data_IF_027455045027
#
_entry.id   IF_027455045027
#
_cell.length_a   1.000
_cell.length_b   1.000
_cell.length_c   1.000
_cell.angle_alpha   90.00
_cell.angle_beta   90.00
_cell.angle_gamma   90.00
#
_symmetry.space_group_name_H-M   'P 1'
#
loop_
_entity.id
_entity.type
_entity.pdbx_description
1 polymer ?
#
# COMPACT_ATOMS: atom_id res chain seq x y z
N UNK A 1 16.29 16.26 -1.34
CA UNK A 1 16.79 14.86 -2.48
C UNK A 1 14.83 14.42 -2.43
N UNK A 2 14.41 14.42 -3.76
CA UNK A 2 13.30 13.72 -4.10
C UNK A 2 13.69 12.49 -5.27
N UNK A 3 13.46 11.53 -4.89
CA UNK A 3 13.17 10.62 -6.25
C UNK A 3 12.15 11.16 -6.65
N UNK A 4 11.76 11.38 -7.93
CA UNK A 4 11.13 11.48 -9.00
C UNK A 4 10.38 10.48 -9.99
N UNK A 5 10.98 9.31 -9.87
CA UNK A 5 10.88 8.04 -10.69
C UNK A 5 10.50 7.05 -10.13
N UNK A 6 8.81 6.60 -9.91
CA UNK A 6 8.11 5.13 -9.45
C UNK A 6 8.33 4.99 -10.72
N UNK A 7 9.28 3.60 -10.51
CA UNK A 7 8.86 2.51 -11.60
C UNK A 7 7.59 2.44 -11.99
N UNK A 8 6.66 2.28 -12.82
CA UNK A 8 5.44 1.71 -12.85
C UNK A 8 4.77 0.53 -13.19
N UNK A 9 4.33 0.12 -11.74
CA UNK A 9 4.40 -1.46 -11.71
C UNK A 9 2.64 -1.53 -11.63
N UNK A 10 1.70 -0.59 -12.69
CA UNK A 10 0.84 -0.55 -12.85
C UNK A 10 -0.26 -1.58 -13.34
N UNK A 11 -0.08 -2.69 -13.74
CA UNK A 11 -0.72 -3.78 -14.76
C UNK A 11 -0.21 -5.30 -13.88
N UNK A 12 0.58 -5.39 -14.06
CA UNK A 12 1.17 -6.70 -13.76
C UNK A 12 0.74 -7.09 -12.13
N UNK A 13 1.40 -5.93 -11.09
CA UNK A 13 1.22 -6.20 -9.47
C UNK A 13 -0.42 -6.52 -9.41
N UNK A 14 -1.07 -5.78 -10.01
CA UNK A 14 -2.63 -6.22 -10.19
C UNK A 14 -3.65 -7.41 -10.87
N UNK A 15 -2.79 -8.20 -11.51
CA UNK A 15 -3.01 -9.55 -11.40
C UNK A 15 -2.53 -10.65 -10.72
N UNK A 16 -0.92 -10.02 -10.39
CA UNK A 16 -0.43 -10.70 -9.03
C UNK A 16 -1.45 -11.10 -7.56
N UNK A 17 -1.77 -9.76 -7.39
CA UNK A 17 -2.61 -9.29 -6.57
C UNK A 17 -4.28 -9.67 -6.08
N UNK A 18 -4.32 -10.66 -7.57
CA UNK A 18 -5.83 -10.79 -7.75
C UNK A 18 -6.51 -11.94 -6.43
N UNK A 19 -5.52 -12.38 -6.13
CA UNK A 19 -6.16 -13.90 -4.32
C UNK A 19 -6.35 -12.56 -3.96
N UNK A 20 -5.16 -11.05 -3.32
CA UNK A 20 -5.62 -10.24 -2.88
C UNK A 20 -6.90 -9.45 -2.44
N UNK A 21 -7.38 -9.39 -3.49
CA UNK A 21 -8.77 -8.67 -3.52
C UNK A 21 -9.82 -9.61 -2.92
N UNK A 22 -9.94 -10.92 -3.09
CA UNK A 22 -10.40 -11.98 -2.19
C UNK A 22 -10.47 -11.65 -0.94
N UNK A 23 -9.37 -11.75 -0.56
CA UNK A 23 -8.99 -11.48 0.65
C UNK A 23 -9.54 -10.56 1.83
N UNK A 24 -9.20 -9.73 1.27
CA UNK A 24 -10.08 -7.81 1.51
C UNK A 24 -11.11 -7.98 2.12
N UNK A 25 -11.95 -8.55 1.01
CA UNK A 25 -13.60 -8.54 0.98
C UNK A 25 -13.97 -9.26 1.88
N UNK A 26 -13.60 -10.58 1.84
CA UNK A 26 -14.05 -11.29 2.95
C UNK A 26 -13.14 -12.19 3.99
N UNK A 27 -12.27 -11.72 4.26
CA UNK A 27 -11.13 -11.79 5.63
C UNK A 27 -10.98 -10.89 6.37
N UNK A 28 -10.94 -9.45 5.81
CA UNK A 28 -11.08 -8.37 6.67
C UNK A 28 -11.67 -7.86 7.77
N UNK A 29 -11.24 -7.87 9.01
CA UNK A 29 -12.15 -7.11 9.87
C UNK A 29 -13.11 -5.85 9.90
N UNK A 30 -13.75 -5.96 10.48
CA UNK A 30 -14.83 -4.26 10.10
C UNK A 30 -13.93 -3.73 11.06
N UNK A 31 -13.64 -2.92 10.23
CA UNK A 31 -13.17 -1.13 10.86
C UNK A 31 -11.12 -1.32 10.29
N UNK A 32 -11.23 -2.23 9.79
CA UNK A 32 -9.16 -2.47 9.11
C UNK A 32 -9.68 -2.43 7.64
N UNK A 33 -8.74 -1.74 7.34
CA UNK A 33 -8.39 -1.50 5.41
C UNK A 33 -6.92 -1.32 5.78
N UNK A 34 -6.48 -1.63 3.89
CA UNK A 34 -5.34 -1.70 3.80
C UNK A 34 -4.67 -0.55 3.05
N UNK A 35 -3.46 -0.09 3.57
CA UNK A 35 -2.84 1.19 2.56
C UNK A 35 -1.96 0.79 1.61
N UNK A 36 -2.20 1.25 0.18
CA UNK A 36 -1.49 1.19 -0.92
C UNK A 36 -1.33 2.16 -1.50
N UNK A 37 -0.64 2.38 -2.70
CA UNK A 37 -0.11 3.25 -3.41
C UNK A 37 -1.41 3.92 -4.63
N UNK A 38 -1.17 4.75 -5.39
CA UNK A 38 -2.13 5.50 -6.11
C UNK A 38 -2.43 4.52 -7.02
N UNK A 39 -1.57 3.74 -7.69
CA UNK A 39 -1.57 2.97 -9.03
C UNK A 39 -2.01 1.73 -8.91
N UNK A 40 -2.38 1.46 -7.30
CA UNK A 40 -2.99 0.32 -7.57
C UNK A 40 -4.33 0.17 -7.69
N UNK A 41 -5.10 -0.68 -8.38
CA UNK A 41 -6.38 -0.92 -8.89
C UNK A 41 -7.60 -1.34 -7.66
N UNK A 42 -8.35 0.01 -7.78
CA UNK A 42 -9.85 -0.55 -6.61
C UNK A 42 -11.13 -0.21 -7.54
N UNK A 43 -10.99 -1.76 -8.67
CA UNK A 43 -11.74 -1.94 -9.47
C UNK A 43 -13.33 -2.10 -9.49
N UNK A 44 -13.93 -1.98 -7.58
CA UNK A 44 -14.99 -1.70 -7.32
C UNK A 44 -15.13 -0.95 -5.84
N UNK A 45 -16.35 -0.86 -5.82
CA UNK A 45 -17.03 0.13 -4.28
C UNK A 45 -16.84 -0.36 -3.19
N UNK A 46 -16.61 -1.70 -3.52
CA UNK A 46 -16.42 -2.66 -2.11
C UNK A 46 -14.64 -2.80 -1.87
N UNK A 47 -13.85 -2.44 -3.05
CA UNK A 47 -12.20 -2.28 -2.74
C UNK A 47 -12.38 -1.41 -2.68
N UNK A 48 -12.60 0.13 -2.87
CA UNK A 48 -12.57 0.85 -2.43
C UNK A 48 -12.79 1.75 -1.09
N UNK A 49 -13.89 0.45 -0.11
CA UNK A 49 -14.33 0.47 1.37
C UNK A 49 -12.94 -0.12 1.81
N UNK A 50 -12.21 -0.86 1.21
CA UNK A 50 -11.27 -1.99 1.84
C UNK A 50 -9.65 -1.75 1.61
N UNK A 51 -9.73 -0.57 0.94
CA UNK A 51 -8.23 0.00 0.29
C UNK A 51 -7.96 1.78 0.79
N UNK A 52 -7.68 2.27 1.25
CA UNK A 52 -7.05 3.46 1.16
C UNK A 52 -5.49 3.78 0.45
N UNK A 53 -5.81 4.83 -0.73
CA UNK A 53 -4.51 5.09 -1.29
C UNK A 53 -4.71 6.74 -0.63
N UNK A 54 -3.29 7.18 -1.22
CA UNK A 54 -3.47 8.84 -1.37
C UNK A 54 -4.14 9.16 -2.50
N UNK A 55 -4.63 10.55 -1.72
CA UNK A 55 -5.20 11.67 -3.08
C UNK A 55 -4.87 12.00 -4.18
N UNK A 56 -4.76 11.49 -5.60
CA UNK A 56 -4.10 12.07 -6.92
C UNK A 56 -4.30 13.23 -6.94
N UNK A 57 -3.80 14.02 -7.85
CA UNK A 57 -4.06 15.38 -9.07
C UNK A 57 -5.35 14.69 -9.76
N UNK A 58 -6.43 15.26 -10.06
CA UNK A 58 -7.14 15.08 -10.17
C UNK A 58 -8.84 14.23 -9.92
N UNK A 59 -8.34 14.03 -8.22
CA UNK A 59 -9.62 13.33 -7.97
C UNK A 59 -10.52 14.49 -7.18
N UNK A 60 -11.87 14.55 -6.69
CA UNK A 60 -12.47 15.31 -6.95
C UNK A 60 -12.23 15.43 -4.67
N UNK A 61 -12.04 16.64 -4.62
CA UNK A 61 -11.78 17.38 -3.27
C UNK A 61 -13.51 17.54 -2.96
N UNK A 62 -13.63 17.04 -1.50
CA UNK A 62 -14.48 18.09 -0.62
C UNK A 62 -14.70 19.24 -0.72
N UNK A 63 -15.99 20.08 -0.74
CA UNK A 63 -15.86 21.36 -0.76
C UNK A 63 -16.26 21.99 0.57
N UNK A 64 -16.99 21.24 1.53
CA UNK A 64 -16.59 21.58 2.95
C UNK A 64 -15.12 21.78 3.76
N UNK A 65 -14.74 23.04 4.12
CA UNK A 65 -13.36 23.04 4.73
C UNK A 65 -13.34 22.15 6.05
N UNK A 66 -14.13 21.30 6.85
CA UNK A 66 -13.65 20.72 7.32
C UNK A 66 -13.57 19.44 6.68
N UNK A 67 -14.68 19.15 6.33
CA UNK A 67 -13.92 17.81 5.65
C UNK A 67 -12.40 17.76 4.91
N UNK A 68 -12.13 18.86 4.03
CA UNK A 68 -10.85 18.79 3.48
C UNK A 68 -10.08 18.77 4.47
N UNK A 69 -9.82 19.36 5.44
CA UNK A 69 -8.95 19.52 6.59
C UNK A 69 -8.83 18.48 6.94
N UNK A 70 -9.66 17.08 7.27
CA UNK A 70 -9.90 16.24 7.41
C UNK A 70 -9.02 15.13 6.48
N UNK A 71 -9.87 15.21 5.57
CA UNK A 71 -9.15 14.72 3.96
C UNK A 71 -7.45 15.06 3.76
N UNK A 72 -7.32 15.90 4.09
CA UNK A 72 -5.43 16.31 4.27
C UNK A 72 -4.96 15.82 5.47
N UNK A 73 -5.11 16.05 6.74
CA UNK A 73 -4.95 14.95 7.31
C UNK A 73 -4.43 13.50 7.33
N UNK A 74 -5.71 13.13 6.68
CA UNK A 74 -5.63 11.83 6.38
C UNK A 74 -4.64 11.21 5.68
N UNK A 75 -4.97 11.98 4.43
CA UNK A 75 -3.56 11.96 3.26
C UNK A 75 -2.35 12.01 3.56
N UNK A 76 -1.99 12.86 3.91
CA UNK A 76 -0.16 13.29 5.25
C UNK A 76 -0.01 12.10 6.19
N UNK A 77 -0.61 11.46 6.62
CA UNK A 77 -0.36 10.05 7.36
C UNK A 77 -0.65 9.00 6.35
N UNK A 78 -0.79 8.77 5.51
CA UNK A 78 -1.45 7.67 4.84
C UNK A 78 -0.10 7.89 3.85
N UNK A 79 0.23 9.14 2.88
CA UNK A 79 1.84 8.81 2.56
C UNK A 79 2.90 8.64 3.46
N UNK A 80 2.85 8.83 4.67
CA UNK A 80 3.96 8.92 5.89
C UNK A 80 4.01 7.59 5.95
N UNK A 81 2.84 6.54 6.11
CA UNK A 81 2.98 5.21 6.39
C UNK A 81 3.36 4.47 5.56
N UNK A 82 2.93 4.97 3.77
CA UNK A 82 3.28 4.28 2.96
C UNK A 82 4.58 4.38 2.43
N UNK A 83 5.19 5.82 2.74
CA UNK A 83 7.07 5.81 2.26
C UNK A 83 7.18 4.93 3.52
N UNK A 84 7.01 4.97 4.73
CA UNK A 84 8.02 4.07 5.85
C UNK A 84 8.13 2.78 5.55
N UNK A 85 6.42 2.46 4.98
CA UNK A 85 6.85 0.59 4.42
C UNK A 85 7.29 0.41 3.56
N UNK A 86 7.43 1.29 1.91
CA UNK A 86 8.53 1.29 0.99
C UNK A 86 9.80 1.18 1.35
N UNK A 87 10.64 2.43 2.30
CA UNK A 87 11.57 2.53 3.07
C UNK A 87 12.24 1.35 3.46
N UNK A 88 11.40 0.62 4.15
CA UNK A 88 11.57 -0.46 5.49
C UNK A 88 11.76 -1.93 4.38
N UNK A 89 10.69 -2.21 3.43
CA UNK A 89 10.77 -3.45 3.18
C UNK A 89 12.14 -3.36 1.40
N UNK A 90 11.50 -2.32 1.12
CA UNK A 90 12.89 -1.90 -0.42
C UNK A 90 14.09 -1.78 -0.01
N UNK A 91 14.88 -0.39 0.85
CA UNK A 91 15.96 -0.64 1.64
C UNK A 91 17.06 -1.39 1.99
N UNK A 92 15.71 -2.11 2.64
CA UNK A 92 16.59 -3.16 3.97
C UNK A 92 16.94 -4.53 2.91
N UNK A 93 15.36 -4.88 1.97
CA UNK A 93 15.81 -6.38 1.51
C UNK A 93 16.59 -5.99 -0.10
N UNK A 94 16.67 -4.70 -0.59
CA UNK A 94 17.56 -4.15 -1.36
C UNK A 94 18.69 -4.19 -1.37
N UNK A 95 18.82 -3.40 -0.14
CA UNK A 95 20.59 -3.53 0.28
C UNK A 95 21.00 -4.64 0.85
N UNK A 96 20.15 -5.57 1.29
CA UNK A 96 20.79 -6.93 1.93
C UNK A 96 20.06 -8.45 1.32
N UNK A 97 20.98 -8.91 0.02
CA UNK A 97 20.57 -9.61 -0.21
C UNK A 97 19.90 -11.76 0.45
N UNK A 98 21.06 -11.21 1.32
CA UNK A 98 20.86 -12.63 2.39
C UNK A 98 19.61 -12.73 3.12
N UNK A 99 18.47 -11.48 2.75
CA UNK A 99 17.35 -11.50 3.35
C UNK A 99 16.05 -12.10 2.56
N UNK A 100 16.21 -12.11 0.98
CA UNK A 100 15.85 -12.72 0.16
C UNK A 100 16.20 -14.30 -0.07
N UNK A 101 17.34 -14.90 1.03
CA UNK A 101 17.93 -16.00 0.81
C UNK A 101 16.83 -16.75 2.07
N UNK A 102 15.96 -17.94 1.49
CA UNK A 102 15.39 -18.56 2.99
C UNK A 102 15.96 -19.04 3.40
N UNK A 103 15.93 -19.14 4.48
CA UNK A 103 16.59 -19.48 5.81
C UNK A 103 16.66 -20.99 5.83
N UNK A 104 17.86 -21.36 5.92
CA UNK A 104 17.91 -23.04 5.79
C UNK A 104 17.26 -23.68 6.88
N UNK A 105 16.33 -24.23 6.66
CA UNK A 105 15.47 -25.22 7.72
C UNK A 105 16.09 -26.44 8.04
N UNK A 106 17.53 -26.08 8.26
CA UNK A 106 18.36 -27.11 9.48
C UNK A 106 18.11 -26.93 10.94
N UNK A 107 17.08 -27.25 11.56
CA UNK A 107 16.56 -27.72 12.78
C UNK A 107 17.82 -27.59 13.41
N UNK A 108 18.74 -27.02 13.68
CA UNK A 108 19.79 -27.67 14.51
C UNK A 108 19.84 -28.13 16.07
N UNK A 109 19.33 -29.19 15.60
CA UNK A 109 19.54 -30.08 17.42
C UNK A 109 21.08 -29.83 18.18
N UNK A 110 21.14 -29.14 18.72
CA UNK A 110 21.66 -29.12 19.94
C UNK A 110 21.19 -28.68 21.17
#
# INVERSE_FOLDING_TARGET
MYAVLNAPASWHDSTIAEPLYEQLLECTPPGYRIISDTAFPQKSERLQQRILAPVKRGDRLPESPEAYARLKLINEQLVLAWQAAEWGMRSIQGSFGRLKMPLPASDHQF
#
